data_IF_823646447241
#
_entry.id   IF_823646447241
#
_cell.length_a   1.000
_cell.length_b   1.000
_cell.length_c   1.000
_cell.angle_alpha   90.00
_cell.angle_beta   90.00
_cell.angle_gamma   90.00
#
_symmetry.space_group_name_H-M   'P 1'
#
loop_
_entity.id
_entity.type
_entity.pdbx_description
1 polymer ?
#
# COMPACT_ATOMS: atom_id res chain seq x y z
N UNK A 1 50.04 3.00 33.05
CA UNK A 1 50.37 3.42 31.84
C UNK A 1 50.49 2.21 30.80
N UNK A 2 49.38 2.49 30.14
CA UNK A 2 48.61 3.36 29.20
C UNK A 2 47.51 2.27 28.26
N UNK A 3 46.40 3.34 28.23
CA UNK A 3 44.94 2.98 27.81
C UNK A 3 44.91 2.02 26.29
N UNK A 4 43.72 1.66 26.49
CA UNK A 4 43.01 1.59 24.92
C UNK A 4 41.66 1.10 25.21
N UNK A 5 41.07 2.25 25.09
CA UNK A 5 39.67 1.64 25.23
C UNK A 5 39.54 1.63 23.49
N UNK A 6 39.08 0.98 23.00
CA UNK A 6 38.02 0.18 21.77
C UNK A 6 36.47 1.15 21.65
N UNK A 7 36.77 2.14 20.98
CA UNK A 7 35.47 2.09 20.65
C UNK A 7 34.83 1.77 19.37
N UNK A 8 34.42 0.50 19.70
CA UNK A 8 32.88 -0.32 18.32
C UNK A 8 32.00 0.57 18.29
N UNK A 9 32.21 0.52 16.80
CA UNK A 9 31.01 1.64 16.49
C UNK A 9 29.55 1.44 16.72
N UNK A 10 28.66 2.18 16.90
CA UNK A 10 27.38 1.96 17.07
C UNK A 10 26.77 2.04 15.21
N UNK A 11 26.62 1.04 14.69
CA UNK A 11 26.30 0.84 13.53
C UNK A 11 24.47 1.02 13.29
N UNK A 12 24.32 2.71 13.20
CA UNK A 12 23.11 2.96 12.49
C UNK A 12 22.91 2.33 11.21
N UNK A 13 21.63 1.21 11.35
CA UNK A 13 21.41 0.97 10.10
C UNK A 13 19.61 1.82 9.86
N UNK A 14 20.66 2.45 9.01
CA UNK A 14 19.48 3.53 8.07
C UNK A 14 18.36 2.85 7.45
N UNK A 15 17.20 2.55 8.18
CA UNK A 15 16.09 2.27 7.47
C UNK A 15 15.73 2.76 6.26
N UNK A 16 15.93 2.55 5.14
CA UNK A 16 15.51 3.21 4.09
C UNK A 16 14.20 2.91 3.47
N UNK A 17 13.16 4.18 4.26
CA UNK A 17 11.56 3.73 3.75
C UNK A 17 11.63 4.41 2.37
N UNK A 18 11.48 3.28 1.31
CA UNK A 18 10.70 3.44 -0.13
C UNK A 18 9.72 4.47 -0.24
N UNK A 19 9.99 5.85 -0.92
CA UNK A 19 8.97 6.76 -1.67
C UNK A 19 7.57 5.65 -2.14
N UNK A 20 6.71 5.72 -1.62
CA UNK A 20 4.82 5.41 -2.16
C UNK A 20 5.25 5.40 -3.76
N UNK A 21 4.83 5.03 -4.94
CA UNK A 21 4.51 5.51 -6.08
C UNK A 21 3.29 4.93 -6.65
N UNK A 22 2.56 5.72 -6.95
CA UNK A 22 1.13 5.51 -7.50
C UNK A 22 1.20 6.06 -8.76
N UNK A 23 0.88 4.84 -9.39
CA UNK A 23 0.68 4.73 -11.06
C UNK A 23 -0.82 4.38 -11.48
N UNK A 24 -1.27 5.49 -12.51
CA UNK A 24 -2.49 4.69 -12.99
C UNK A 24 -2.30 4.57 -14.49
N UNK A 25 -2.29 3.00 -14.55
CA UNK A 25 -2.55 2.15 -15.80
C UNK A 25 -3.54 2.22 -16.82
N UNK A 26 -4.81 2.56 -16.12
CA UNK A 26 -6.14 3.10 -16.74
C UNK A 26 -6.89 3.82 -16.18
N UNK A 27 -6.81 4.86 -17.06
CA UNK A 27 -8.09 5.74 -16.44
C UNK A 27 -9.40 5.77 -16.95
N UNK A 28 -9.98 5.54 -16.47
CA UNK A 28 -12.00 5.64 -16.52
C UNK A 28 -12.44 7.20 -16.27
N UNK A 29 -13.05 7.52 -16.87
CA UNK A 29 -13.98 8.91 -16.38
C UNK A 29 -15.53 8.61 -16.18
N UNK A 30 -15.45 8.76 -14.62
CA UNK A 30 -17.16 8.47 -14.34
C UNK A 30 -17.94 9.87 -13.51
N UNK A 31 -18.75 10.02 -14.17
CA UNK A 31 -19.58 10.88 -14.01
C UNK A 31 -19.90 11.24 -12.56
N UNK A 32 -20.33 9.91 -11.70
CA UNK A 32 -19.96 9.54 -10.38
C UNK A 32 -18.93 9.41 -9.55
N UNK A 33 -17.95 10.28 -8.74
CA UNK A 33 -17.16 10.31 -7.82
C UNK A 33 -17.39 9.35 -6.96
N UNK A 34 -16.49 8.29 -6.63
CA UNK A 34 -16.86 7.55 -5.45
C UNK A 34 -16.51 8.52 -3.79
N UNK A 35 -17.75 8.26 -2.53
CA UNK A 35 -17.28 9.22 -1.64
C UNK A 35 -17.54 8.14 -0.73
N UNK A 36 -17.47 8.64 0.64
CA UNK A 36 -17.26 7.68 1.94
C UNK A 36 -18.50 7.17 1.93
N UNK A 37 -18.70 5.84 2.20
CA UNK A 37 -20.16 5.52 2.75
C UNK A 37 -20.25 4.58 1.46
N UNK A 38 -19.68 4.58 0.20
CA UNK A 38 -19.87 3.61 -0.84
C UNK A 38 -19.51 2.42 -0.61
N UNK A 39 -20.21 1.43 -1.01
CA UNK A 39 -19.83 0.58 -1.07
C UNK A 39 -19.13 0.23 -2.49
N UNK A 40 -17.44 -0.52 -2.68
CA UNK A 40 -17.03 -1.07 -3.83
C UNK A 40 -16.33 -2.19 -3.92
N UNK A 41 -16.90 -2.99 -4.90
CA UNK A 41 -16.28 -4.05 -5.02
C UNK A 41 -14.92 -4.30 -6.42
N UNK A 42 -13.76 -4.74 -5.34
CA UNK A 42 -12.38 -4.30 -6.70
C UNK A 42 -11.47 -5.62 -6.23
N UNK A 43 -10.95 -5.77 -7.47
CA UNK A 43 -9.99 -7.32 -7.51
C UNK A 43 -8.76 -6.80 -7.43
N UNK A 44 -7.95 -7.11 -6.24
CA UNK A 44 -6.46 -7.00 -6.07
C UNK A 44 -5.33 -8.00 -7.10
N UNK A 45 -4.31 -7.55 -6.67
CA UNK A 45 -3.19 -8.84 -6.68
C UNK A 45 -1.58 -7.75 -5.45
N UNK A 46 -1.31 -8.74 -4.89
CA UNK A 46 -0.30 -8.10 -3.67
C UNK A 46 0.91 -9.02 -3.96
N UNK A 47 2.14 -8.82 -4.07
CA UNK A 47 3.29 -8.75 -4.33
C UNK A 47 4.18 -8.21 -3.08
N UNK A 48 5.43 -8.90 -2.82
CA UNK A 48 6.25 -8.40 -1.95
C UNK A 48 7.72 -7.54 -2.99
N UNK A 49 7.94 -6.27 -2.63
CA UNK A 49 8.63 -5.54 -3.72
C UNK A 49 10.02 -6.43 -3.44
N UNK A 50 10.39 -6.85 -2.83
CA UNK A 50 11.65 -7.28 -2.47
C UNK A 50 12.18 -8.51 -3.42
N UNK A 51 11.15 -9.29 -3.89
CA UNK A 51 11.30 -10.81 -4.78
C UNK A 51 10.24 -10.73 -5.71
N UNK A 52 8.97 -10.06 -6.01
CA UNK A 52 7.65 -10.06 -6.48
C UNK A 52 6.91 -10.94 -6.02
N UNK A 53 7.15 -11.80 -5.12
CA UNK A 53 6.48 -12.95 -4.54
C UNK A 53 5.49 -12.48 -4.39
N UNK A 54 3.77 -13.28 -4.99
CA UNK A 54 2.27 -13.12 -4.29
C UNK A 54 2.04 -13.09 -3.27
N UNK A 55 1.80 -12.86 -2.20
CA UNK A 55 1.36 -12.68 -1.00
C UNK A 55 -0.56 -13.29 -0.66
N UNK A 56 -0.77 -12.47 -1.80
CA UNK A 56 -2.02 -12.90 -1.79
C UNK A 56 -2.92 -12.22 -3.23
N UNK A 57 -3.57 -12.35 -3.53
CA UNK A 57 -4.31 -11.87 -4.96
C UNK A 57 -5.37 -12.38 -5.02
N UNK A 58 -7.10 -11.12 -5.53
CA UNK A 58 -8.55 -11.63 -5.33
C UNK A 58 -8.50 -12.36 -6.77
N UNK A 59 -7.94 -12.66 -7.48
CA UNK A 59 -8.00 -13.20 -8.61
C UNK A 59 -7.95 -14.77 -8.21
N UNK A 60 -7.31 -15.48 -7.21
CA UNK A 60 -7.00 -16.76 -7.06
C UNK A 60 -8.22 -17.33 -6.40
N UNK A 61 -9.07 -16.57 -5.75
CA UNK A 61 -10.03 -17.25 -5.22
C UNK A 61 -11.50 -16.48 -6.05
N UNK A 62 -11.39 -16.49 -7.07
CA UNK A 62 -12.02 -15.92 -8.34
C UNK A 62 -13.36 -15.09 -7.65
N UNK A 63 -13.69 -14.15 -6.73
CA UNK A 63 -14.03 -13.35 -6.14
C UNK A 63 -13.67 -11.97 -5.64
N UNK A 64 -13.97 -10.66 -6.20
CA UNK A 64 -13.51 -9.61 -5.55
C UNK A 64 -13.65 -9.00 -3.99
N UNK A 65 -12.68 -8.18 -3.90
CA UNK A 65 -12.90 -7.93 -2.55
C UNK A 65 -14.17 -6.89 -2.37
N UNK A 66 -15.14 -7.07 -1.31
CA UNK A 66 -16.61 -5.96 -1.05
C UNK A 66 -16.15 -5.40 0.29
N UNK A 67 -15.98 -3.39 0.11
CA UNK A 67 -15.95 -3.01 0.89
C UNK A 67 -17.11 -1.77 1.24
N UNK A 68 -16.88 -0.87 2.40
CA UNK A 68 -17.05 0.19 2.73
C UNK A 68 -16.17 1.55 2.60
N UNK A 69 -16.09 2.44 1.68
CA UNK A 69 -15.16 3.51 1.79
C UNK A 69 -15.34 4.36 3.10
N UNK A 70 -14.13 4.47 3.75
CA UNK A 70 -14.05 5.38 4.88
C UNK A 70 -14.45 4.28 6.13
N UNK A 71 -14.82 3.09 5.91
CA UNK A 71 -15.61 2.67 7.36
C UNK A 71 -14.42 1.45 7.95
N UNK A 72 -12.88 2.17 7.53
CA UNK A 72 -11.63 1.23 8.01
C UNK A 72 -11.58 -0.36 8.13
N UNK A 73 -12.07 -1.06 7.21
CA UNK A 73 -12.41 -2.15 6.54
C UNK A 73 -11.18 -2.64 5.39
N UNK A 74 -10.35 -1.53 5.45
CA UNK A 74 -9.14 -2.59 4.69
C UNK A 74 -8.05 -1.51 5.23
N UNK A 75 -6.90 -1.72 5.16
CA UNK A 75 -5.43 -1.03 5.43
C UNK A 75 -5.20 -0.03 5.13
N UNK A 76 -5.16 0.91 5.78
CA UNK A 76 -4.89 2.10 5.15
C UNK A 76 -4.68 2.70 4.36
N UNK A 77 -2.92 2.46 3.72
CA UNK A 77 -2.46 1.78 2.47
C UNK A 77 -3.41 1.87 1.33
N UNK A 78 -4.04 0.90 1.40
CA UNK A 78 -5.28 0.59 -0.06
C UNK A 78 -6.17 1.90 0.19
N UNK A 79 -6.55 2.35 1.48
CA UNK A 79 -7.64 3.05 1.43
C UNK A 79 -7.03 4.54 0.55
N UNK A 80 -5.81 5.21 1.17
CA UNK A 80 -5.51 6.47 0.45
C UNK A 80 -5.10 6.72 -0.67
N UNK A 81 -4.62 5.66 -1.90
CA UNK A 81 -4.75 5.85 -2.97
C UNK A 81 -6.22 5.62 -3.75
N UNK A 82 -7.17 4.99 -3.03
CA UNK A 82 -8.37 4.70 -3.64
C UNK A 82 -9.27 6.60 -3.25
N UNK A 83 -9.11 6.50 -2.22
CA UNK A 83 -9.65 7.90 -2.41
C UNK A 83 -8.99 9.28 -2.69
N UNK A 84 -7.81 9.47 -2.74
CA UNK A 84 -7.45 10.60 -3.28
C UNK A 84 -7.56 10.72 -4.75
N UNK A 85 -7.71 9.45 -5.33
CA UNK A 85 -7.65 9.38 -7.04
C UNK A 85 -9.26 9.58 -7.70
N UNK A 86 -9.63 9.18 -6.74
CA UNK A 86 -11.47 8.98 -6.82
C UNK A 86 -12.09 10.38 -6.58
N UNK A 87 -10.86 11.63 -6.01
CA UNK A 87 -12.11 12.55 -5.33
C UNK A 87 -12.18 13.79 -6.04
N UNK A 88 -10.40 13.68 -6.74
CA UNK A 88 -9.83 15.00 -7.29
C UNK A 88 -10.51 14.78 -8.88
#
# INVERSE_FOLDING_TARGET
MKTAAVLSALVVLAAAAAELKIEVTHKVECERKTKKGDKVSMHYRGTLAADGSQFDASYDRGSPLDFKVGAGQVIKGHVLPIHDNLLS
#
